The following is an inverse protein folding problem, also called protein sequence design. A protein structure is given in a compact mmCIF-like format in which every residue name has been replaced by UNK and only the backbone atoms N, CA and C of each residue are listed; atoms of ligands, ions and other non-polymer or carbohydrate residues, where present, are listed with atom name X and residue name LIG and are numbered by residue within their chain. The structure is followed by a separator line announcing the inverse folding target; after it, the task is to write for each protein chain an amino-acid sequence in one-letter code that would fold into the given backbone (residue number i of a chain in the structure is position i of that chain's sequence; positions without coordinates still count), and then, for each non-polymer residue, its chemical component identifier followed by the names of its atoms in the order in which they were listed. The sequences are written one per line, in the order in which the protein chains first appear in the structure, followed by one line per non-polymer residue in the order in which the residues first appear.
data_IF_820850911660
#
_entry.id   IF_820850911660
#
_cell.length_a   1.000
_cell.length_b   1.000
_cell.length_c   1.000
_cell.angle_alpha   90.00
_cell.angle_beta   90.00
_cell.angle_gamma   90.00
#
_symmetry.space_group_name_H-M   'P 1'
#
loop_
_entity.id
_entity.type
_entity.pdbx_description
1 polymer ?
#
# COMPACT_ATOMS: atom_id res chain seq x y z
N UNK A 1 11.03 5.70 -15.33
CA UNK A 1 9.49 5.44 -15.18
C UNK A 1 9.73 4.35 -13.60
N UNK A 2 10.57 4.40 -12.46
CA UNK A 2 10.97 3.25 -11.60
C UNK A 2 9.31 2.97 -11.04
N UNK A 3 8.24 4.10 -10.75
CA UNK A 3 7.11 3.81 -9.72
C UNK A 3 5.98 2.98 -10.55
N UNK A 4 6.24 3.08 -12.27
CA UNK A 4 5.31 2.41 -13.36
C UNK A 4 5.69 0.85 -13.05
N UNK A 5 7.20 0.87 -13.28
CA UNK A 5 7.60 -0.54 -13.48
C UNK A 5 7.09 -1.26 -12.05
N UNK A 6 7.36 -0.13 -10.46
CA UNK A 6 6.98 -0.60 -9.20
C UNK A 6 5.63 -1.63 -9.56
N UNK A 7 4.82 -0.21 -9.84
CA UNK A 7 3.17 -0.89 -9.74
C UNK A 7 2.94 -1.91 -10.78
N UNK A 8 3.31 -2.11 -11.85
CA UNK A 8 2.96 -3.30 -12.56
C UNK A 8 3.59 -4.15 -12.19
N UNK A 9 4.86 -4.37 -11.60
CA UNK A 9 5.59 -6.19 -11.21
C UNK A 9 4.09 -6.07 -9.64
N UNK A 10 3.67 -5.08 -8.80
CA UNK A 10 2.36 -5.50 -7.72
C UNK A 10 1.30 -6.12 -8.19
N UNK A 11 0.88 -5.69 -9.97
CA UNK A 11 -0.66 -6.01 -10.42
C UNK A 11 -1.33 -7.39 -9.90
N UNK A 12 -0.16 -8.51 -10.14
CA UNK A 12 -0.99 -9.79 -10.25
C UNK A 12 -1.02 -10.55 -8.83
N UNK A 13 -0.32 -9.59 -7.99
CA UNK A 13 -0.69 -9.72 -6.13
C UNK A 13 -2.37 -9.38 -5.69
N UNK A 14 -2.09 -7.91 -6.46
CA UNK A 14 -3.43 -7.31 -6.19
C UNK A 14 -4.74 -7.95 -6.78
N UNK A 15 -4.70 -8.66 -7.91
CA UNK A 15 -5.58 -8.92 -8.65
C UNK A 15 -5.74 -10.76 -7.98
N UNK A 16 -4.95 -11.17 -7.73
CA UNK A 16 -5.20 -12.34 -6.68
C UNK A 16 -5.34 -12.37 -5.35
N UNK A 17 -5.65 -11.14 -4.50
CA UNK A 17 -6.01 -10.68 -3.63
C UNK A 17 -7.37 -10.34 -3.55
N UNK A 18 -7.77 -9.66 -4.50
CA UNK A 18 -8.96 -9.14 -5.15
C UNK A 18 -9.76 -10.44 -5.35
N UNK A 19 -9.37 -11.55 -5.93
CA UNK A 19 -10.01 -12.72 -6.01
C UNK A 19 -10.25 -13.85 -4.93
N UNK A 20 -9.92 -13.15 -4.08
CA UNK A 20 -10.00 -14.42 -2.66
C UNK A 20 -8.86 -14.90 -2.49
N UNK A 21 -7.78 -14.96 -3.06
CA UNK A 21 -6.43 -16.20 -2.42
C UNK A 21 -6.32 -15.41 -1.37
N UNK A 22 -6.54 -15.52 -0.04
CA UNK A 22 -6.11 -14.63 1.09
C UNK A 22 -4.37 -15.36 0.96
N UNK A 23 -3.65 -16.71 0.62
CA UNK A 23 -2.73 -17.19 0.62
C UNK A 23 -1.58 -16.30 -0.58
N UNK A 24 -2.13 -15.76 -1.39
CA UNK A 24 -1.14 -14.57 -2.23
C UNK A 24 -0.73 -13.69 -2.15
N UNK A 25 -1.01 -13.44 -1.25
CA UNK A 25 0.18 -11.76 -0.54
C UNK A 25 -0.02 -12.59 1.12
N UNK A 26 1.50 -11.89 2.29
CA UNK A 26 1.63 -12.08 2.81
C UNK A 26 0.63 -10.88 3.93
N UNK A 27 0.61 -11.18 5.12
CA UNK A 27 0.70 -9.31 5.65
C UNK A 27 1.44 -8.25 5.51
N UNK A 28 2.60 -8.79 5.92
CA UNK A 28 4.06 -8.20 5.43
C UNK A 28 4.12 -7.46 4.06
N UNK A 29 3.91 -8.20 3.27
CA UNK A 29 3.52 -7.73 1.56
C UNK A 29 2.52 -6.89 1.35
N UNK A 30 1.85 -7.04 2.18
CA UNK A 30 0.79 -5.66 1.97
C UNK A 30 0.94 -4.66 2.80
N UNK A 31 1.51 -4.55 4.21
CA UNK A 31 2.19 -3.46 4.79
C UNK A 31 3.13 -2.80 4.22
N UNK A 32 4.54 -3.66 3.30
CA UNK A 32 5.48 -2.85 2.36
C UNK A 32 4.80 -2.79 1.19
N UNK A 33 4.11 -2.52 0.46
CA UNK A 33 2.68 -1.91 -0.14
C UNK A 33 2.53 -0.61 -0.14
N UNK A 34 1.83 -0.84 1.41
CA UNK A 34 0.99 0.25 1.74
C UNK A 34 2.08 1.21 1.82
N UNK A 35 3.52 1.39 2.51
CA UNK A 35 4.35 2.07 2.95
C UNK A 35 5.01 2.46 1.97
N UNK A 36 5.05 1.72 0.30
CA UNK A 36 5.22 2.46 -0.76
C UNK A 36 4.62 3.03 -1.37
N UNK A 37 3.07 2.79 -1.36
CA UNK A 37 2.37 3.85 -1.74
C UNK A 37 1.90 4.94 -0.92
N UNK A 38 2.51 5.06 0.20
CA UNK A 38 2.63 6.15 1.52
C UNK A 38 3.39 7.15 0.91
N UNK A 39 4.80 6.81 0.91
CA UNK A 39 6.24 7.80 -0.05
C UNK A 39 5.89 8.27 -1.20
N UNK A 40 5.06 7.51 -1.95
CA UNK A 40 5.14 7.74 -3.46
C UNK A 40 3.85 8.95 -3.31
N UNK A 41 2.68 8.90 -2.33
CA UNK A 41 1.67 9.60 -2.50
C UNK A 41 2.43 11.11 -2.13
N UNK A 42 3.59 10.79 -1.03
CA UNK A 42 3.94 12.25 -0.09
C UNK A 42 5.11 12.93 -1.41
N UNK A 43 5.67 12.11 -2.16
CA UNK A 43 6.38 12.93 -3.36
C UNK A 43 5.35 13.65 -4.27
N UNK A 44 4.45 12.80 -4.82
CA UNK A 44 3.03 13.58 -5.58
C UNK A 44 3.01 14.96 -4.81
N UNK A 45 2.51 14.74 -3.67
CA UNK A 45 2.00 15.97 -3.03
C UNK A 45 3.43 16.81 -2.96
N UNK A 46 4.41 16.60 -2.57
CA UNK A 46 5.02 17.37 -2.85
C UNK A 46 5.88 18.37 -4.16
N UNK A 47 5.37 17.45 -5.28
CA UNK A 47 5.41 18.34 -6.51
C UNK A 47 4.17 19.00 -7.07
N UNK A 48 3.12 18.76 -6.90
CA UNK A 48 1.71 19.27 -6.76
C UNK A 48 1.56 20.66 -5.57
N UNK A 49 2.53 20.41 -4.70
CA UNK A 49 2.18 21.90 -3.82
C UNK A 49 1.27 21.15 -2.68
N UNK A 50 0.51 20.11 -2.60
CA UNK A 50 -0.66 20.02 -1.58
C UNK A 50 -0.30 19.17 0.18
N UNK A 51 -1.12 19.90 1.09
CA UNK A 51 -0.77 19.56 1.92
C UNK A 51 -0.87 18.15 2.23
N UNK A 52 0.21 17.33 2.71
CA UNK A 52 0.21 15.96 3.22
C UNK A 52 -0.65 15.74 4.20
N UNK A 53 -1.10 14.94 4.09
CA UNK A 53 -2.33 14.46 5.28
C UNK A 53 -1.67 13.44 5.47
N UNK A 54 -0.97 12.40 7.17
CA UNK A 54 -0.30 11.90 7.55
C UNK A 54 -1.62 10.63 7.29
N UNK A 55 -1.28 9.24 7.10
CA UNK A 55 -2.21 7.93 6.94
C UNK A 55 -2.77 7.61 8.25
N UNK A 56 -4.30 7.09 8.67
CA UNK A 56 -4.84 7.01 9.61
C UNK A 56 -4.00 5.96 10.50
N UNK A 57 -4.35 6.11 11.78
CA UNK A 57 -3.75 4.50 12.63
C UNK A 57 -4.56 3.68 12.45
N UNK A 58 -3.79 2.58 11.80
CA UNK A 58 -3.68 1.41 11.55
C UNK A 58 -4.60 1.00 13.46
N UNK A 59 -5.75 0.93 13.18
CA UNK A 59 -6.19 0.23 14.38
C UNK A 59 -6.29 -1.04 14.16
N UNK A 60 -4.92 -1.22 15.23
CA UNK A 60 -4.73 -3.04 15.42
C UNK A 60 -5.71 -3.43 17.01
N UNK A 61 -6.21 -3.84 16.03
CA UNK A 61 -7.67 -4.71 16.70
C UNK A 61 -7.43 -5.46 18.30
N UNK A 62 -7.45 -4.81 19.35
CA UNK A 62 -7.01 -5.49 20.27
C UNK A 62 -8.45 -6.05 21.13
N UNK A 63 -9.47 -6.92 20.22
CA UNK A 63 -10.12 -7.51 21.08
C UNK A 63 -10.69 -8.77 21.36
N UNK A 64 -9.54 -9.26 20.74
CA UNK A 64 -9.75 -11.32 21.56
C UNK A 64 -8.60 -11.04 23.08
N UNK A 65 -9.44 -10.97 23.93
CA UNK A 65 -9.07 -10.92 24.77
C UNK A 65 -10.20 -10.97 26.02
#
# INVERSE_FOLDING_TARGET
TEWAAFFASNARKRAAAEAGLTRAVTTREADDLVRDVETFLGLVENVLGLPHQPPLPSHHVYWAS
#
